data_IF_247722722977
#
_entry.id   IF_247722722977
#
_cell.length_a   1.000
_cell.length_b   1.000
_cell.length_c   1.000
_cell.angle_alpha   90.00
_cell.angle_beta   90.00
_cell.angle_gamma   90.00
#
_symmetry.space_group_name_H-M   'P 1'
#
loop_
_entity.id
_entity.type
_entity.pdbx_description
1 polymer ?
#
# COMPACT_ATOMS: atom_id res chain seq x y z
N UNK A 1 65.88 21.56 -15.84
CA UNK A 1 66.09 20.32 -15.07
C UNK A 1 64.55 20.82 -13.79
N UNK A 2 63.76 19.88 -13.65
CA UNK A 2 62.80 20.78 -13.02
C UNK A 2 62.30 21.91 -13.24
N UNK A 3 61.06 22.45 -12.61
CA UNK A 3 59.82 21.98 -11.86
C UNK A 3 59.16 22.70 -11.89
N UNK A 4 57.53 21.96 -11.79
CA UNK A 4 57.44 20.17 -12.31
C UNK A 4 55.55 20.27 -12.15
N UNK A 5 55.04 19.52 -12.89
CA UNK A 5 53.53 19.50 -13.87
C UNK A 5 53.05 18.01 -12.71
N UNK A 6 52.95 18.87 -11.39
CA UNK A 6 52.01 17.76 -10.18
C UNK A 6 50.51 17.65 -10.82
N UNK A 7 50.05 17.21 -11.20
CA UNK A 7 48.65 16.41 -11.78
C UNK A 7 47.91 15.85 -10.17
N UNK A 8 48.01 16.86 -9.40
CA UNK A 8 47.58 16.61 -8.02
C UNK A 8 46.02 17.21 -8.28
N UNK A 9 45.11 16.52 -8.47
CA UNK A 9 43.77 16.60 -8.53
C UNK A 9 42.95 15.23 -8.32
N UNK A 10 42.99 14.39 -7.01
CA UNK A 10 42.39 13.31 -7.04
C UNK A 10 41.26 14.31 -6.25
N UNK A 11 40.10 14.53 -6.85
CA UNK A 11 39.21 14.55 -6.19
C UNK A 11 38.61 13.35 -5.67
N UNK A 12 39.05 12.92 -4.36
CA UNK A 12 38.27 12.23 -3.43
C UNK A 12 36.55 12.57 -3.16
N UNK A 13 35.95 12.06 -4.46
CA UNK A 13 34.73 11.75 -3.91
C UNK A 13 34.88 11.01 -2.46
N UNK A 14 34.95 11.64 -1.48
CA UNK A 14 34.63 10.77 -0.23
C UNK A 14 32.88 10.01 -0.24
N UNK A 15 33.28 8.42 -0.46
CA UNK A 15 32.01 7.24 -0.55
C UNK A 15 31.38 7.71 1.03
N UNK A 16 30.40 8.13 1.25
CA UNK A 16 29.61 8.03 2.17
C UNK A 16 29.99 6.86 3.52
N UNK A 17 30.45 7.47 4.61
CA UNK A 17 30.96 6.33 5.52
C UNK A 17 29.64 5.67 5.88
N UNK A 18 28.66 6.07 5.89
CA UNK A 18 27.79 5.50 5.98
C UNK A 18 27.07 4.24 5.19
N UNK A 19 27.60 4.01 4.01
CA UNK A 19 27.20 3.02 2.69
C UNK A 19 27.49 1.55 3.24
N UNK A 20 26.49 0.97 3.12
CA UNK A 20 26.92 -0.46 3.54
C UNK A 20 27.74 -1.14 2.85
N UNK A 21 28.97 -1.72 3.18
CA UNK A 21 29.64 -2.22 2.27
C UNK A 21 28.95 -3.56 1.37
N UNK A 22 29.60 -3.80 0.04
CA UNK A 22 28.59 -4.77 -0.63
C UNK A 22 28.53 -6.38 -0.26
N UNK A 23 30.19 -6.45 0.44
CA UNK A 23 30.46 -7.64 1.74
C UNK A 23 29.35 -8.02 2.65
N UNK A 24 29.37 -6.61 3.55
CA UNK A 24 28.34 -6.60 4.13
C UNK A 24 26.85 -6.40 3.88
N UNK A 25 26.17 -6.16 2.67
CA UNK A 25 25.01 -6.67 1.91
C UNK A 25 24.82 -8.16 1.76
N UNK A 26 25.84 -8.82 1.09
CA UNK A 26 25.81 -10.23 0.96
C UNK A 26 25.67 -10.81 2.10
N UNK A 27 26.48 -10.24 3.01
CA UNK A 27 26.79 -11.48 4.40
C UNK A 27 25.45 -10.99 5.32
N UNK A 28 24.27 -9.89 5.21
CA UNK A 28 23.54 -9.88 5.51
C UNK A 28 21.96 -10.88 4.95
N UNK A 29 22.23 -10.79 3.56
CA UNK A 29 21.11 -11.47 3.08
C UNK A 29 21.82 -13.07 3.41
N UNK A 30 23.25 -13.41 3.45
CA UNK A 30 23.04 -15.15 3.82
C UNK A 30 22.50 -15.31 5.25
N UNK A 31 23.13 -14.28 6.48
CA UNK A 31 22.00 -14.42 7.51
C UNK A 31 20.83 -14.12 7.45
N UNK A 32 20.01 -13.72 6.66
CA UNK A 32 18.58 -12.94 7.07
C UNK A 32 18.26 -14.70 6.56
N UNK A 33 18.76 -15.28 5.11
CA UNK A 33 18.21 -16.63 4.41
C UNK A 33 18.46 -17.65 4.95
N UNK A 34 19.66 -17.64 6.17
CA UNK A 34 20.13 -19.08 7.16
C UNK A 34 19.18 -18.81 8.56
N UNK A 35 18.40 -17.64 8.92
CA UNK A 35 17.77 -17.48 9.40
C UNK A 35 18.68 -17.16 11.06
N UNK A 36 19.95 -16.81 10.63
CA UNK A 36 20.95 -16.06 11.69
C UNK A 36 21.29 -14.71 12.34
N UNK A 37 20.92 -14.52 13.01
CA UNK A 37 20.97 -12.90 14.00
C UNK A 37 22.74 -12.76 13.93
N UNK A 38 22.96 -11.39 12.97
CA UNK A 38 24.35 -11.06 12.96
C UNK A 38 24.69 -9.67 12.37
N UNK A 39 25.56 -8.71 12.99
CA UNK A 39 25.85 -7.69 12.87
C UNK A 39 25.77 -6.91 11.50
N UNK A 40 25.61 -7.91 10.62
CA UNK A 40 25.91 -7.40 9.27
C UNK A 40 23.76 -6.85 8.91
N UNK A 41 23.37 -8.39 9.57
CA UNK A 41 21.56 -7.94 9.28
C UNK A 41 21.51 -7.19 10.15
N UNK A 42 21.92 -6.93 11.28
CA UNK A 42 21.42 -5.83 12.19
C UNK A 42 21.70 -4.00 11.51
N UNK A 43 22.59 -3.97 11.06
CA UNK A 43 22.90 -3.41 10.07
C UNK A 43 22.08 -2.84 8.90
N UNK A 44 21.78 -3.76 7.97
CA UNK A 44 20.88 -3.89 6.78
C UNK A 44 19.52 -3.02 7.48
N UNK A 45 18.75 -3.94 8.43
CA UNK A 45 18.19 -3.81 8.90
C UNK A 45 17.66 -1.93 9.56
N UNK A 46 18.32 -1.56 9.95
CA UNK A 46 18.60 0.03 10.17
C UNK A 46 18.94 0.68 9.05
N UNK A 47 19.73 0.31 8.24
CA UNK A 47 19.93 0.79 6.72
C UNK A 47 18.52 0.74 6.08
N UNK A 48 17.65 -0.11 5.93
CA UNK A 48 16.43 -0.45 5.06
C UNK A 48 15.21 0.85 5.90
N UNK A 49 15.75 1.21 7.19
CA UNK A 49 14.44 2.06 8.20
C UNK A 49 15.57 3.67 7.59
N UNK A 50 16.28 3.68 7.47
CA UNK A 50 17.08 5.33 7.65
C UNK A 50 17.16 5.26 5.93
N UNK A 51 17.39 4.34 5.03
CA UNK A 51 17.53 4.65 3.66
C UNK A 51 16.34 3.89 2.77
N UNK A 52 15.42 3.18 2.94
CA UNK A 52 15.01 2.76 2.39
C UNK A 52 14.62 2.93 0.65
N UNK A 53 15.23 3.70 -0.28
CA UNK A 53 15.32 3.99 -1.15
C UNK A 53 16.23 3.55 -2.11
N UNK A 54 17.94 3.61 -1.24
CA UNK A 54 19.07 3.33 -1.20
C UNK A 54 18.81 1.96 -1.17
N UNK A 55 17.92 1.51 -0.24
CA UNK A 55 18.47 -0.50 -0.36
C UNK A 55 17.55 -1.02 -0.51
N UNK A 56 16.11 -0.49 -1.43
CA UNK A 56 15.54 -1.50 -1.98
C UNK A 56 15.97 -1.03 -3.77
N UNK A 57 16.52 -0.19 -4.36
CA UNK A 57 17.00 -0.13 -4.91
C UNK A 57 18.31 -1.19 -5.84
N UNK A 58 18.75 -1.56 -4.26
CA UNK A 58 19.69 -2.37 -4.46
C UNK A 58 19.53 -3.62 -4.57
N UNK A 59 18.60 -4.21 -3.85
CA UNK A 59 18.03 -5.70 -3.85
C UNK A 59 17.45 -5.91 -5.02
N UNK A 60 16.50 -4.70 -5.71
CA UNK A 60 16.43 -4.83 -7.16
C UNK A 60 17.40 -4.97 -7.93
N UNK A 61 18.53 -4.43 -7.93
CA UNK A 61 19.77 -4.64 -8.60
C UNK A 61 20.23 -5.44 -8.09
N UNK A 62 20.17 -6.33 -7.19
CA UNK A 62 20.57 -7.68 -6.45
C UNK A 62 19.76 -8.85 -7.73
N UNK A 63 18.67 -8.61 -7.82
CA UNK A 63 17.50 -9.44 -8.39
C UNK A 63 17.72 -9.31 -9.73
N UNK A 64 17.84 -8.12 -10.59
CA UNK A 64 17.64 -7.98 -11.87
C UNK A 64 19.22 -8.80 -12.51
N UNK A 65 20.10 -8.89 -11.15
CA UNK A 65 21.42 -9.71 -11.94
C UNK A 65 21.78 -10.88 -11.43
N UNK A 66 20.22 -11.55 -11.74
CA UNK A 66 19.56 -13.02 -11.13
C UNK A 66 20.27 -13.58 -9.59
N UNK A 67 20.95 -12.51 -8.90
CA UNK A 67 21.48 -12.99 -7.69
C UNK A 67 20.14 -13.34 -6.80
N UNK A 68 20.61 -14.65 -6.07
CA UNK A 68 19.97 -15.28 -5.17
C UNK A 68 19.47 -14.13 -3.70
N UNK A 69 18.01 -13.99 -3.81
CA UNK A 69 17.53 -13.50 -2.61
C UNK A 69 16.69 -14.27 -1.79
N UNK A 70 16.68 -13.91 -0.52
CA UNK A 70 15.65 -14.54 0.75
C UNK A 70 14.64 -13.98 0.83
N UNK A 71 13.65 -14.28 -0.48
CA UNK A 71 12.68 -13.12 -0.50
C UNK A 71 11.40 -13.16 0.16
N UNK A 72 11.40 -14.38 1.22
CA UNK A 72 10.24 -14.34 1.78
C UNK A 72 10.53 -13.70 3.49
N UNK A 73 11.96 -14.00 3.82
CA UNK A 73 12.47 -13.04 4.57
C UNK A 73 12.41 -11.96 4.25
N UNK A 74 13.32 -11.61 3.29
CA UNK A 74 13.08 -9.55 3.24
C UNK A 74 11.90 -9.26 3.34
N UNK A 75 10.75 -10.05 2.65
CA UNK A 75 9.15 -9.28 2.55
C UNK A 75 8.61 -9.11 4.08
N UNK A 76 8.97 -9.92 4.92
CA UNK A 76 8.93 -10.14 6.65
C UNK A 76 9.81 -8.43 7.16
N UNK A 77 11.27 -8.65 7.16
CA UNK A 77 11.78 -7.50 7.29
C UNK A 77 11.00 -6.25 6.24
N UNK A 78 10.82 -6.28 5.59
CA UNK A 78 9.89 -5.09 4.71
C UNK A 78 8.47 -4.87 5.72
N UNK A 79 7.85 -5.59 6.16
CA UNK A 79 6.68 -5.55 7.04
C UNK A 79 6.79 -5.26 8.05
N UNK A 80 8.16 -5.79 8.79
CA UNK A 80 8.12 -5.11 10.38
C UNK A 80 8.31 -4.12 10.89
N UNK A 81 9.07 -3.13 9.43
CA UNK A 81 9.42 -1.87 9.46
C UNK A 81 8.74 -0.63 8.61
N UNK A 82 7.65 -1.13 8.12
CA UNK A 82 6.99 -0.40 6.98
C UNK A 82 6.62 1.54 7.52
N UNK A 83 6.03 1.27 8.64
CA UNK A 83 5.59 2.34 9.27
C UNK A 83 6.64 3.30 10.09
N UNK A 84 8.08 2.18 9.73
CA UNK A 84 9.53 3.52 10.34
C UNK A 84 10.29 3.33 9.20
N UNK A 85 9.55 3.76 8.03
CA UNK A 85 10.70 3.99 6.94
C UNK A 85 10.96 5.29 6.22
N UNK A 86 12.26 6.30 6.64
CA UNK A 86 12.50 7.02 6.16
C UNK A 86 13.40 7.38 5.27
N UNK A 87 13.77 8.70 5.01
CA UNK A 87 14.65 8.81 3.63
C UNK A 87 15.58 9.84 3.76
N UNK A 88 17.11 9.49 4.53
CA UNK A 88 18.19 9.94 4.37
C UNK A 88 18.88 10.65 2.82
N UNK A 89 17.42 11.27 2.33
CA UNK A 89 17.95 11.81 0.79
C UNK A 89 17.84 13.38 0.90
N UNK A 90 18.84 13.92 0.99
CA UNK A 90 18.90 15.44 0.81
C UNK A 90 18.72 15.66 -0.52
N UNK A 91 18.69 14.51 -1.43
CA UNK A 91 17.97 14.68 -3.03
C UNK A 91 16.96 13.97 -3.44
N UNK A 92 16.19 14.75 -3.09
CA UNK A 92 14.46 14.24 -2.99
C UNK A 92 14.62 13.23 -4.15
N UNK A 93 14.05 11.79 -3.89
CA UNK A 93 13.94 10.60 -5.02
C UNK A 93 12.70 11.55 -5.22
N UNK A 94 12.14 11.00 -6.64
CA UNK A 94 11.35 10.45 -7.18
C UNK A 94 9.73 9.76 -6.84
N UNK A 95 10.41 8.84 -5.61
CA UNK A 95 9.56 8.13 -4.87
C UNK A 95 8.90 8.29 -3.43
N UNK A 96 8.03 7.70 -2.84
CA UNK A 96 8.68 7.83 -0.75
C UNK A 96 9.19 6.51 -0.19
N UNK A 97 9.78 6.42 0.61
CA UNK A 97 10.19 5.41 1.13
C UNK A 97 9.00 4.22 0.54
N UNK A 98 7.94 4.60 1.60
CA UNK A 98 6.96 3.53 1.55
C UNK A 98 6.70 3.00 -0.05
N UNK A 99 6.48 4.04 -0.55
CA UNK A 99 6.49 3.49 -2.78
C UNK A 99 7.65 2.70 -3.05
N UNK A 100 8.97 2.64 -2.67
CA UNK A 100 10.03 2.04 -2.54
C UNK A 100 9.68 1.05 -2.31
N UNK A 101 9.38 0.86 -0.74
CA UNK A 101 8.89 -0.46 -0.16
C UNK A 101 8.08 -0.91 -1.23
N UNK A 102 6.79 -0.55 -1.45
CA UNK A 102 5.83 -1.67 -1.90
C UNK A 102 6.18 -2.01 -3.67
N UNK A 103 6.90 -1.23 -4.30
CA UNK A 103 7.43 -1.96 -5.40
C UNK A 103 8.72 -3.23 -5.59
N UNK A 104 9.60 -3.00 -4.18
CA UNK A 104 10.92 -3.80 -4.16
C UNK A 104 9.65 -5.49 -3.76
N UNK A 105 8.19 -5.18 -2.80
CA UNK A 105 7.91 -6.07 -2.11
C UNK A 105 7.18 -6.69 -2.82
N UNK A 106 6.40 -6.00 -4.15
CA UNK A 106 5.86 -6.77 -5.34
C UNK A 106 6.69 -7.92 -6.16
N UNK A 107 7.97 -7.40 -6.76
CA UNK A 107 8.89 -7.70 -6.75
C UNK A 107 9.53 -9.10 -6.19
N UNK A 108 9.63 -9.18 -5.31
CA UNK A 108 9.77 -9.98 -4.16
C UNK A 108 8.85 -11.18 -4.21
N UNK A 109 7.58 -10.37 -3.98
CA UNK A 109 6.52 -11.63 -3.60
C UNK A 109 5.82 -12.65 -5.17
N UNK A 110 6.58 -11.84 -6.34
CA UNK A 110 6.96 -12.38 -7.58
C UNK A 110 7.86 -13.65 -7.33
N UNK A 111 8.49 -13.52 -6.69
CA UNK A 111 9.98 -14.54 -6.65
C UNK A 111 9.61 -15.74 -5.48
N UNK A 112 8.37 -15.43 -4.59
CA UNK A 112 7.89 -16.89 -3.86
C UNK A 112 7.14 -17.73 -4.80
N UNK A 113 6.93 -19.32 -4.50
CA UNK A 113 6.47 -20.05 -4.63
C UNK A 113 4.81 -19.58 -4.41
N UNK A 114 4.26 -20.38 -5.52
CA UNK A 114 2.60 -20.18 -5.52
C UNK A 114 2.00 -20.55 -4.05
N UNK A 115 2.85 -21.81 -3.57
CA UNK A 115 2.39 -22.52 -2.48
C UNK A 115 2.45 -21.80 -1.13
N UNK A 116 3.25 -21.00 -1.47
CA UNK A 116 4.01 -20.37 -0.53
C UNK A 116 3.31 -18.61 0.08
N UNK A 117 3.16 -18.35 -0.91
CA UNK A 117 2.68 -17.08 -1.31
C UNK A 117 1.34 -16.15 0.28
N UNK A 118 0.79 -17.38 0.72
CA UNK A 118 -0.35 -17.02 1.44
C UNK A 118 0.23 -17.22 2.92
N UNK A 119 1.53 -18.02 3.22
CA UNK A 119 1.85 -17.81 4.28
C UNK A 119 2.67 -16.91 4.48
N UNK A 120 3.28 -16.40 3.38
CA UNK A 120 4.07 -15.35 3.62
C UNK A 120 3.49 -13.49 3.88
N UNK A 121 2.34 -13.39 3.05
CA UNK A 121 1.27 -12.17 2.87
C UNK A 121 0.32 -12.44 4.45
N UNK A 122 0.21 -13.74 5.06
CA UNK A 122 -0.93 -13.27 6.34
C UNK A 122 1.02 -13.09 7.42
N UNK A 123 1.92 -13.65 7.18
CA UNK A 123 2.83 -13.05 8.23
C UNK A 123 3.45 -12.05 8.21
N UNK A 124 3.48 -11.29 6.37
CA UNK A 124 3.76 -10.18 6.76
C UNK A 124 2.03 -9.10 7.19
N UNK A 125 1.25 -9.18 7.17
CA UNK A 125 -0.09 -8.85 7.65
C UNK A 125 -0.33 -8.83 9.37
N UNK A 126 1.16 -9.36 9.67
CA UNK A 126 0.88 -9.55 11.35
C UNK A 126 0.61 -8.00 12.26
N UNK A 127 1.08 -7.42 11.47
CA UNK A 127 1.11 -5.72 11.92
C UNK A 127 -0.30 -4.90 11.04
N UNK A 128 -0.75 -3.70 11.07
CA UNK A 128 -1.20 -2.69 10.30
C UNK A 128 -0.63 -2.40 9.59
N UNK A 129 0.49 -1.97 9.21
CA UNK A 129 2.05 -1.88 8.29
C UNK A 129 2.16 -2.66 7.62
N UNK A 130 2.34 -3.57 8.13
CA UNK A 130 2.50 -5.06 7.58
C UNK A 130 1.58 -5.38 6.25
N UNK A 131 0.41 -5.37 6.60
CA UNK A 131 -0.52 -5.65 6.57
C UNK A 131 -0.88 -4.40 5.20
N UNK A 132 -0.89 -3.34 4.92
CA UNK A 132 -1.09 -2.61 3.99
C UNK A 132 0.56 -3.12 3.10
N UNK A 133 1.47 -3.40 3.45
CA UNK A 133 2.52 -3.34 2.62
C UNK A 133 2.23 -4.75 1.91
N UNK A 134 1.40 -5.97 2.78
CA UNK A 134 1.11 -7.11 1.99
C UNK A 134 -0.05 -6.67 1.04
N UNK A 135 -1.09 -6.09 1.15
CA UNK A 135 -1.90 -5.53 0.24
C UNK A 135 -1.43 -4.75 -1.32
N UNK A 136 -0.17 -3.98 -0.90
CA UNK A 136 0.47 -3.20 -2.38
C UNK A 136 1.32 -4.55 -2.87
N UNK A 137 2.04 -5.53 -2.08
CA UNK A 137 2.52 -6.39 -2.63
C UNK A 137 1.56 -7.71 -3.65
N UNK A 138 0.66 -7.75 -3.31
CA UNK A 138 0.03 -8.67 -4.04
C UNK A 138 -1.07 -8.40 -4.64
N UNK A 139 -1.32 -7.02 -4.63
CA UNK A 139 -2.22 -6.00 -5.24
C UNK A 139 -1.28 -6.04 -6.90
N UNK A 140 -0.01 -6.04 -6.72
CA UNK A 140 1.13 -5.73 -8.11
C UNK A 140 1.39 -6.97 -8.39
N UNK A 141 1.29 -8.08 -7.75
CA UNK A 141 1.58 -9.58 -8.60
C UNK A 141 -0.11 -10.16 -9.15
N UNK A 142 -1.10 -9.50 -8.82
CA UNK A 142 -2.18 -9.57 -9.50
C UNK A 142 -2.19 -8.62 -10.94
N UNK A 143 -1.78 -7.09 -10.68
CA UNK A 143 -1.59 -6.50 -11.76
C UNK A 143 -0.74 -7.23 -13.08
N UNK A 144 0.49 -7.42 -12.44
CA UNK A 144 1.27 -8.14 -13.52
C UNK A 144 0.78 -9.30 -14.12
N UNK A 145 -0.34 -10.26 -13.78
CA UNK A 145 -0.92 -11.16 -14.00
C UNK A 145 -2.07 -10.91 -14.90
N UNK A 146 -3.20 -10.21 -14.90
CA UNK A 146 -3.81 -9.59 -15.80
C UNK A 146 -3.84 -8.16 -15.97
N UNK A 147 -3.63 -7.52 -17.53
CA UNK A 147 -3.83 -6.52 -18.13
C UNK A 147 -5.52 -6.44 -17.81
N UNK A 148 -5.94 -5.14 -17.38
CA UNK A 148 -7.13 -4.44 -17.20
C UNK A 148 -8.29 -5.41 -16.64
N UNK A 149 -8.66 -5.11 -15.65
CA UNK A 149 -9.63 -5.16 -14.71
C UNK A 149 -9.43 -5.43 -13.37
N UNK A 150 -10.17 -4.96 -12.19
CA UNK A 150 -9.97 -5.63 -10.85
C UNK A 150 -10.42 -6.62 -10.88
N UNK A 151 -9.37 -8.11 -11.88
CA UNK A 151 -9.65 -9.48 -11.62
C UNK A 151 -9.39 -9.99 -9.58
N UNK A 152 -10.49 -10.54 -9.98
CA UNK A 152 -11.37 -11.29 -8.52
C UNK A 152 -10.16 -12.39 -8.89
N UNK A 153 -8.89 -12.81 -7.42
CA UNK A 153 -7.89 -13.70 -8.36
C UNK A 153 -7.92 -14.77 -9.03
N UNK A 154 -7.02 -14.60 -9.87
CA UNK A 154 -7.22 -16.20 -11.21
C UNK A 154 -7.08 -17.43 -9.78
N UNK A 155 -7.82 -18.07 -9.90
CA UNK A 155 -8.16 -18.96 -8.76
C UNK A 155 -7.11 -19.67 -8.11
N UNK A 156 -5.66 -19.61 -8.18
CA UNK A 156 -4.44 -20.18 -7.61
C UNK A 156 -4.39 -19.12 -6.32
N UNK A 157 -4.55 -18.30 -6.48
CA UNK A 157 -4.19 -17.42 -4.95
C UNK A 157 -5.62 -16.68 -3.88
N UNK A 158 -6.64 -17.67 -4.29
CA UNK A 158 -7.84 -17.94 -3.23
C UNK A 158 -7.43 -17.88 -1.62
N UNK A 159 -6.50 -18.83 -1.13
CA UNK A 159 -5.93 -18.93 -0.16
C UNK A 159 -5.25 -17.44 0.13
N UNK A 160 -4.60 -17.12 -0.20
CA UNK A 160 -3.18 -15.91 -0.12
C UNK A 160 -4.99 -14.66 0.33
N UNK A 161 -5.78 -14.28 -0.82
CA UNK A 161 -6.91 -13.46 -0.85
C UNK A 161 -7.81 -13.68 0.70
N UNK A 162 -8.32 -15.06 1.06
CA UNK A 162 -9.01 -14.65 2.13
C UNK A 162 -7.94 -15.15 3.73
N UNK A 163 -6.86 -15.67 3.33
CA UNK A 163 -6.07 -15.24 5.27
C UNK A 163 -5.77 -13.99 5.18
N UNK A 164 -5.16 -13.04 3.85
CA UNK A 164 -5.25 -11.35 4.14
C UNK A 164 -5.58 -11.06 4.42
N UNK A 165 -7.50 -11.44 4.03
CA UNK A 165 -8.67 -10.51 4.25
C UNK A 165 -8.96 -10.72 5.66
N UNK A 166 -8.84 -12.14 6.35
CA UNK A 166 -8.74 -12.33 7.39
C UNK A 166 -8.02 -11.40 8.61
N UNK A 167 -6.60 -11.15 8.29
CA UNK A 167 -5.79 -10.66 8.74
C UNK A 167 -6.56 -9.00 8.75
N UNK A 168 -6.52 -8.75 8.03
CA UNK A 168 -6.97 -7.06 7.34
C UNK A 168 -8.85 -6.97 8.16
N UNK A 169 -9.80 -7.95 8.56
CA UNK A 169 -10.34 -7.85 9.37
C UNK A 169 -9.97 -7.60 10.84
N UNK A 170 -9.13 -8.86 11.13
CA UNK A 170 -8.77 -8.07 12.58
C UNK A 170 -8.36 -6.47 13.09
N UNK A 171 -7.55 -6.33 11.98
CA UNK A 171 -6.71 -4.81 12.42
C UNK A 171 -7.94 -3.91 12.10
N UNK A 172 -8.95 -4.04 11.30
CA UNK A 172 -10.16 -2.91 11.18
C UNK A 172 -11.06 -3.64 12.52
N UNK A 173 -11.27 -4.59 13.08
CA UNK A 173 -12.19 -4.56 13.82
C UNK A 173 -12.20 -3.57 15.22
N UNK A 174 -11.41 -2.71 16.20
CA UNK A 174 -11.62 -1.44 16.33
C UNK A 174 -12.20 -0.37 15.82
N UNK A 175 -11.88 -0.15 14.23
CA UNK A 175 -12.33 0.97 13.44
C UNK A 175 -13.86 0.42 13.12
N UNK A 176 -14.29 -0.90 12.74
CA UNK A 176 -15.39 -1.30 13.11
C UNK A 176 -16.68 -1.54 14.48
N UNK A 177 -16.15 -1.08 15.56
CA UNK A 177 -16.92 -0.54 16.65
C UNK A 177 -17.05 0.70 16.81
N UNK A 178 -16.69 1.59 15.76
CA UNK A 178 -16.79 3.36 16.18
C UNK A 178 -17.47 4.59 15.27
N UNK A 179 -17.89 5.32 15.06
CA UNK A 179 -18.33 6.02 13.96
C UNK A 179 -17.43 5.84 13.04
N UNK A 180 -17.82 6.03 11.62
CA UNK A 180 -17.04 5.97 10.19
C UNK A 180 -16.39 7.16 10.52
N UNK A 181 -16.94 8.20 10.91
CA UNK A 181 -16.08 9.84 10.83
C UNK A 181 -14.85 9.67 11.76
N UNK A 182 -15.21 8.92 12.46
CA UNK A 182 -13.06 8.54 13.59
C UNK A 182 -12.00 8.06 12.74
N UNK A 183 -12.64 7.34 11.52
CA UNK A 183 -11.63 6.46 10.92
C UNK A 183 -10.46 7.27 10.41
N UNK A 184 -9.16 6.67 11.12
CA UNK A 184 -7.80 7.03 10.68
C UNK A 184 -7.80 6.69 9.07
N UNK A 185 -6.68 7.75 8.91
CA UNK A 185 -6.01 8.28 7.32
C UNK A 185 -5.51 6.31 7.20
N UNK A 186 -4.72 5.70 8.20
CA UNK A 186 -3.91 4.57 8.07
C UNK A 186 -5.06 3.38 7.69
N UNK A 187 -6.63 3.43 8.44
CA UNK A 187 -7.35 2.42 8.11
C UNK A 187 -8.12 2.69 6.97
N UNK A 188 -8.01 3.88 6.65
CA UNK A 188 -9.16 4.51 5.26
C UNK A 188 -7.84 3.70 3.98
N UNK A 189 -6.46 3.79 3.98
CA UNK A 189 -5.30 3.27 3.50
C UNK A 189 -5.67 2.00 3.45
N UNK A 190 -5.71 1.01 4.61
CA UNK A 190 -5.79 -0.43 4.64
C UNK A 190 -7.07 -0.84 3.98
N UNK A 191 -8.32 -0.02 4.37
CA UNK A 191 -10.20 -0.45 3.24
C UNK A 191 -9.45 -0.56 1.87
N UNK A 192 -8.85 0.36 1.50
CA UNK A 192 -8.36 0.74 -0.08
C UNK A 192 -7.25 -0.38 -0.75
N UNK A 193 -6.63 -1.06 0.38
CA UNK A 193 -5.27 -2.05 0.04
C UNK A 193 -6.37 -3.16 0.15
N UNK A 194 -7.28 -3.37 1.06
CA UNK A 194 -8.29 -4.24 0.52
C UNK A 194 -9.30 -4.66 0.19
N UNK A 195 -9.90 -3.46 -0.84
CA UNK A 195 -10.73 -3.33 -1.48
C UNK A 195 -10.05 -3.60 -3.16
N UNK A 196 -8.46 -3.05 -3.61
CA UNK A 196 -7.30 -4.09 -4.22
C UNK A 196 -6.77 -5.32 -4.39
N UNK A 197 -7.48 -6.15 -3.43
CA UNK A 197 -6.72 -7.65 -3.29
C UNK A 197 -7.98 -8.25 -2.88
N UNK A 198 -9.39 -8.00 -2.46
CA UNK A 198 -10.66 -8.88 -1.75
C UNK A 198 -12.07 -7.89 -2.03
N UNK A 199 -12.54 -7.24 -2.87
CA UNK A 199 -13.18 -6.94 -3.03
C UNK A 199 -14.40 -7.29 -2.25
N UNK A 200 -14.80 -8.70 -2.10
CA UNK A 200 -16.10 -8.93 -1.72
C UNK A 200 -15.80 -9.20 0.09
N UNK A 201 -14.53 -9.40 0.34
CA UNK A 201 -14.90 -9.28 1.70
C UNK A 201 -14.72 -7.75 2.15
N UNK A 202 -14.06 -7.27 1.95
CA UNK A 202 -14.10 -5.72 2.03
C UNK A 202 -15.75 -5.03 1.76
N UNK A 203 -16.24 -5.14 0.60
CA UNK A 203 -17.73 -4.69 0.73
C UNK A 203 -18.59 -5.60 1.71
N UNK A 204 -18.63 -7.29 2.18
CA UNK A 204 -19.30 -7.40 2.63
C UNK A 204 -18.51 -6.79 4.75
N UNK A 205 -17.47 -6.70 4.94
CA UNK A 205 -17.27 -5.74 5.97
C UNK A 205 -17.78 -4.14 6.21
N UNK A 206 -17.81 -3.45 5.10
CA UNK A 206 -18.47 -2.58 5.27
C UNK A 206 -19.74 -2.00 5.48
N UNK A 207 -20.69 -3.42 4.52
CA UNK A 207 -21.66 -3.36 4.63
C UNK A 207 -22.45 -3.74 5.91
N UNK A 208 -21.70 -4.80 6.27
CA UNK A 208 -22.22 -4.75 8.00
C UNK A 208 -21.86 -4.10 9.08
N UNK A 209 -21.40 -2.76 9.02
CA UNK A 209 -21.59 -2.20 9.66
C UNK A 209 -22.48 -0.85 9.63
N UNK A 210 -22.97 -0.91 7.86
CA UNK A 210 -24.09 0.28 7.43
C UNK A 210 -25.24 -0.64 8.37
N UNK A 211 -25.43 -1.87 8.10
CA UNK A 211 -26.63 -2.97 8.38
C UNK A 211 -26.50 -2.58 9.93
N UNK A 212 -25.56 -2.57 10.92
CA UNK A 212 -25.41 -2.62 12.23
C UNK A 212 -25.87 -1.44 13.03
N UNK A 213 -25.80 -0.32 11.66
CA UNK A 213 -26.16 0.71 11.90
C UNK A 213 -24.84 1.81 13.13
N UNK A 214 -23.57 1.46 12.83
CA UNK A 214 -22.60 1.90 13.57
C UNK A 214 -21.76 2.64 12.47
N UNK A 215 -22.23 2.10 11.52
CA UNK A 215 -21.68 3.54 10.41
C UNK A 215 -22.74 4.14 9.75
N UNK A 216 -23.20 5.23 9.63
CA UNK A 216 -23.95 6.40 8.50
C UNK A 216 -22.58 6.38 6.99
N UNK A 217 -24.10 6.51 5.72
CA UNK A 217 -23.34 6.43 4.51
C UNK A 217 -22.51 7.50 4.32
N UNK A 218 -22.76 9.04 4.32
CA UNK A 218 -22.53 10.22 4.72
C UNK A 218 -21.06 10.12 5.12
N UNK A 219 -20.81 10.20 6.46
CA UNK A 219 -19.53 9.88 7.04
C UNK A 219 -18.69 9.21 6.36
N UNK A 220 -18.53 7.92 6.31
CA UNK A 220 -18.19 6.88 5.32
C UNK A 220 -17.87 7.65 4.27
N UNK A 221 -18.59 8.51 3.24
CA UNK A 221 -18.24 8.39 2.10
C UNK A 221 -17.22 10.00 2.34
N UNK A 222 -17.56 10.67 3.12
CA UNK A 222 -16.18 11.63 3.52
C UNK A 222 -15.68 11.57 4.23
N UNK A 223 -15.09 9.89 4.57
CA UNK A 223 -13.51 9.71 5.08
C UNK A 223 -12.79 8.50 3.96
N UNK A 224 -13.73 7.52 3.59
CA UNK A 224 -13.07 7.02 2.18
C UNK A 224 -12.51 7.91 0.95
N UNK A 225 -12.93 8.83 1.18
CA UNK A 225 -11.86 9.72 -0.04
C UNK A 225 -10.68 10.18 0.10
N UNK A 226 -9.57 9.43 -0.63
CA UNK A 226 -7.98 9.49 -0.75
C UNK A 226 -7.63 11.09 -0.34
N UNK A 227 -6.91 11.58 0.72
CA UNK A 227 -6.57 13.01 1.15
C UNK A 227 -5.77 13.57 0.08
N UNK A 228 -6.22 13.63 -1.09
CA UNK A 228 -5.55 14.99 -2.09
C UNK A 228 -5.62 15.68 -2.65
N UNK A 229 -4.88 16.48 -1.31
CA UNK A 229 -4.10 17.80 -1.28
C UNK A 229 -5.30 18.96 -2.01
N UNK A 230 -6.43 18.97 -2.59
CA UNK A 230 -7.52 19.83 -2.87
C UNK A 230 -8.98 19.35 -2.05
N UNK A 231 -9.27 20.21 -1.31
CA UNK A 231 -10.66 20.12 -0.43
C UNK A 231 -11.80 20.09 -1.73
N UNK A 232 -11.75 20.05 -2.72
CA UNK A 232 -13.12 19.89 -4.10
C UNK A 232 -12.59 19.29 -4.74
N UNK A 233 -11.88 18.64 -5.13
CA UNK A 233 -11.05 17.57 -6.28
C UNK A 233 -12.33 16.91 -6.48
N UNK A 234 -12.71 16.96 -8.09
CA UNK A 234 -14.07 16.36 -8.58
C UNK A 234 -13.67 14.39 -7.93
N UNK A 235 -14.96 14.16 -7.54
CA UNK A 235 -14.79 12.53 -7.54
C UNK A 235 -14.75 11.96 -9.10
N UNK A 236 -14.12 11.46 -9.77
CA UNK A 236 -13.87 10.66 -10.97
C UNK A 236 -14.69 9.48 -11.41
N UNK A 237 -15.48 8.84 -12.38
CA UNK A 237 -15.73 7.81 -12.64
C UNK A 237 -15.35 6.29 -11.89
N UNK A 238 -13.71 6.10 -11.86
CA UNK A 238 -13.53 4.70 -11.19
C UNK A 238 -13.36 5.41 -9.57
N UNK A 239 -13.37 6.34 -8.90
CA UNK A 239 -13.78 6.84 -7.73
C UNK A 239 -15.25 6.74 -6.89
N UNK A 240 -16.11 6.81 -8.05
CA UNK A 240 -17.57 6.89 -8.07
C UNK A 240 -17.87 5.17 -8.04
N UNK A 241 -17.60 4.53 -9.03
CA UNK A 241 -17.76 2.87 -9.35
C UNK A 241 -16.94 2.56 -8.18
N UNK A 242 -15.95 2.51 -7.60
CA UNK A 242 -15.34 1.76 -6.28
C UNK A 242 -16.03 1.89 -5.21
N UNK A 243 -16.20 3.66 -4.58
CA UNK A 243 -17.62 3.75 -3.58
C UNK A 243 -18.71 3.43 -3.84
N UNK A 244 -19.77 2.76 -4.96
CA UNK A 244 -21.55 2.21 -5.19
C UNK A 244 -20.69 0.82 -5.10
N UNK A 245 -19.58 0.16 -5.22
CA UNK A 245 -19.12 -1.26 -5.29
C UNK A 245 -19.16 -1.42 -3.61
N UNK A 246 -17.93 -0.66 -2.81
CA UNK A 246 -17.86 -0.99 -1.53
C UNK A 246 -19.27 -0.08 -0.52
N UNK A 247 -20.34 0.45 -0.68
CA UNK A 247 -20.92 0.66 -0.16
C UNK A 247 -22.32 0.07 -0.47
N UNK A 248 -22.49 -0.26 -1.64
CA UNK A 248 -23.92 -0.74 -2.26
C UNK A 248 -24.39 0.46 -3.16
N UNK A 249 -24.48 0.51 -4.55
CA UNK A 249 -24.98 1.59 -5.24
C UNK A 249 -26.58 1.84 -4.79
N UNK A 250 -27.28 1.27 -4.07
CA UNK A 250 -28.74 1.53 -3.91
C UNK A 250 -28.56 2.22 -2.59
N UNK A 251 -27.66 2.18 -1.36
CA UNK A 251 -27.64 2.54 -0.27
C UNK A 251 -26.96 4.05 -0.86
N UNK A 252 -26.01 4.10 -1.70
CA UNK A 252 -25.67 5.63 -1.97
C UNK A 252 -26.22 6.62 -2.73
N UNK A 253 -27.24 5.71 -3.83
CA UNK A 253 -28.43 6.60 -4.27
C UNK A 253 -29.32 7.11 -3.74
N UNK A 254 -29.75 5.92 -2.51
CA UNK A 254 -30.89 6.36 -1.81
C UNK A 254 -30.66 7.91 -0.56
N UNK A 255 -28.91 7.59 -0.38
CA UNK A 255 -28.41 8.72 0.12
C UNK A 255 -27.87 10.12 -0.19
N UNK A 256 -27.73 9.99 -1.17
CA UNK A 256 -27.65 11.06 -2.88
C UNK A 256 -28.94 11.71 -2.85
N UNK A 257 -29.98 11.09 -3.13
CA UNK A 257 -31.30 11.72 -3.40
C UNK A 257 -31.96 11.79 -2.22
N UNK A 258 -31.84 11.70 -1.11
CA UNK A 258 -32.11 12.05 0.28
C UNK A 258 -31.81 13.71 0.30
N UNK A 259 -29.99 14.13 0.41
CA UNK A 259 -29.67 15.19 0.36
C UNK A 259 -30.05 16.26 -0.94
N UNK A 260 -30.22 15.55 -2.44
CA UNK A 260 -31.00 16.51 -3.44
C UNK A 260 -32.44 16.97 -2.99
N UNK A 261 -33.14 16.30 -2.33
CA UNK A 261 -34.62 16.21 -1.90
C UNK A 261 -34.82 17.59 -0.80
N UNK A 262 -33.72 17.32 0.18
CA UNK A 262 -33.47 17.97 1.68
C UNK A 262 -32.00 18.61 2.09
N UNK A 263 -31.82 19.66 1.20
CA UNK A 263 -30.31 20.16 1.53
C UNK A 263 -30.18 20.53 3.06
N UNK A 264 -30.63 20.38 3.71
CA UNK A 264 -30.39 20.79 5.38
C UNK A 264 -29.39 19.98 6.03
N UNK A 265 -28.25 20.96 6.95
CA UNK A 265 -27.18 20.72 7.40
C UNK A 265 -26.17 19.77 6.61
N UNK A 266 -25.74 19.75 5.33
CA UNK A 266 -24.65 20.01 4.73
C UNK A 266 -23.31 20.95 5.02
N UNK A 267 -22.22 20.50 5.21
CA UNK A 267 -21.26 21.38 5.11
C UNK A 267 -20.64 21.49 3.75
N UNK A 268 -20.12 22.53 3.95
CA UNK A 268 -19.20 22.79 2.13
C UNK A 268 -19.03 22.01 1.19
N UNK A 269 -18.36 21.29 2.38
CA UNK A 269 -17.63 19.69 1.69
C UNK A 269 -18.25 18.25 1.37
N UNK A 270 -19.45 18.26 2.09
CA UNK A 270 -20.11 17.55 1.95
C UNK A 270 -21.42 17.54 0.87
N UNK A 271 -21.76 18.79 0.56
CA UNK A 271 -22.74 19.19 -0.90
C UNK A 271 -21.45 18.88 -1.89
N UNK A 272 -20.15 19.47 -1.74
CA UNK A 272 -19.55 19.05 -2.82
C UNK A 272 -19.23 18.06 -3.26
N UNK A 273 -19.23 16.96 -2.13
CA UNK A 273 -18.78 15.73 -2.47
C UNK A 273 -20.50 14.72 -3.27
N UNK A 274 -21.05 14.67 -2.58
CA UNK A 274 -22.86 14.69 -2.89
C UNK A 274 -23.19 15.28 -4.46
N UNK A 275 -22.85 16.32 -4.62
CA UNK A 275 -22.79 17.13 -6.10
C UNK A 275 -22.13 16.68 -6.92
N UNK A 276 -20.76 16.19 -7.07
CA UNK A 276 -19.92 15.31 -7.31
C UNK A 276 -20.28 13.82 -7.90
N UNK A 277 -20.33 13.14 -7.07
CA UNK A 277 -21.04 12.00 -7.55
C UNK A 277 -22.46 11.68 -8.07
N UNK A 278 -23.06 12.40 -7.60
CA UNK A 278 -24.98 13.05 -8.34
C UNK A 278 -24.68 12.93 -10.06
N UNK A 279 -23.35 13.25 -10.35
CA UNK A 279 -23.08 13.78 -11.65
C UNK A 279 -22.51 12.26 -12.52
N UNK A 280 -22.26 11.98 -11.77
CA UNK A 280 -21.42 10.21 -12.66
C UNK A 280 -22.86 9.60 -12.26
N UNK A 281 -23.53 9.67 -11.45
CA UNK A 281 -25.30 9.08 -11.62
C UNK A 281 -26.09 9.07 -13.13
N UNK A 282 -25.52 10.34 -13.61
CA UNK A 282 -26.36 10.59 -14.70
C UNK A 282 -25.95 10.30 -16.07
N UNK A 283 -24.33 9.57 -16.23
CA UNK A 283 -23.78 9.17 -17.95
C UNK A 283 -24.67 7.83 -17.92
N UNK A 284 -24.53 7.14 -17.26
CA UNK A 284 -25.41 5.76 -17.51
C UNK A 284 -26.32 5.58 -18.37
N UNK A 285 -27.33 6.34 -18.01
CA UNK A 285 -28.66 6.43 -18.53
C UNK A 285 -28.55 7.72 -19.87
N UNK A 286 -27.60 7.71 -20.51
CA UNK A 286 -27.31 8.46 -21.63
C UNK A 286 -26.80 7.58 -22.71
N UNK A 287 -26.27 6.04 -22.82
CA UNK A 287 -26.03 5.62 -23.49
C UNK A 287 -27.18 5.05 -24.55
N UNK A 288 -26.98 5.40 -26.00
CA UNK A 288 -28.61 5.12 -26.80
C UNK A 288 -27.93 3.25 -27.45
#
# INVERSE_FOLDING_TARGET
MGSDDHFDRYFVFGIPEDDLSERAFNSALEQLGAGQVGGELEAFVARIRQDTQRMARRVHHRRDQGGRLPSRELLQVLADNFGQLESDSEMGGLLTPERSAEVVAGDLLADVQVPEVADVLERMASTPDGARLACAAFHHLNKEADTVEPAASTGKYRDAERRLGHRIRGHLAPAGSRPAADLSPEEIRLIWGWWHTDPWGAREWIGQRLDEGVWDVLPLLTRLRPERTAPFREVDAEETEALAFLIGSQRLDTELDKHRNSPEHLGPYEDHLVRSLSRHRGTDDASP
#
